data_IF_108111109985
#
_entry.id   IF_108111109985
#
_cell.length_a   1.000
_cell.length_b   1.000
_cell.length_c   1.000
_cell.angle_alpha   90.00
_cell.angle_beta   90.00
_cell.angle_gamma   90.00
#
_symmetry.space_group_name_H-M   'P 1'
#
loop_
_entity.id
_entity.type
_entity.pdbx_description
1 polymer ?
#
# COMPACT_ATOMS: atom_id res chain seq x y z
N UNK A 1 -0.89 12.67 11.43
CA UNK A 1 0.64 12.88 10.77
C UNK A 1 0.34 13.98 9.68
N UNK A 2 1.16 15.85 9.85
CA UNK A 2 1.17 16.34 8.48
C UNK A 2 1.88 16.09 7.23
N UNK A 3 1.14 16.40 5.90
CA UNK A 3 1.26 16.32 5.04
C UNK A 3 2.40 17.05 4.23
N UNK A 4 2.86 18.23 5.14
CA UNK A 4 4.13 18.86 4.64
C UNK A 4 5.33 18.29 5.09
N UNK A 5 5.32 17.45 5.82
CA UNK A 5 6.32 16.85 6.41
C UNK A 5 6.86 15.98 5.25
N UNK A 6 5.94 15.51 4.27
CA UNK A 6 6.46 14.40 3.55
C UNK A 6 6.57 14.83 1.99
N UNK A 7 7.76 14.40 1.37
CA UNK A 7 8.40 14.84 0.29
C UNK A 7 7.59 14.25 -1.05
N UNK A 8 6.76 15.25 -2.03
CA UNK A 8 5.95 14.29 -2.79
C UNK A 8 6.96 13.75 -4.03
N UNK A 9 8.12 13.86 -3.71
CA UNK A 9 9.21 13.35 -5.18
C UNK A 9 9.24 11.86 -4.68
N UNK A 10 8.75 11.71 -3.37
CA UNK A 10 9.23 10.40 -3.10
C UNK A 10 8.23 9.11 -3.45
N UNK A 11 8.90 7.71 -3.23
CA UNK A 11 7.73 7.08 -3.63
C UNK A 11 6.86 6.39 -2.77
N UNK A 12 6.84 6.77 -1.48
CA UNK A 12 5.56 7.22 -0.67
C UNK A 12 4.34 7.10 -1.05
N UNK A 13 3.22 6.70 -0.86
CA UNK A 13 2.22 6.92 -0.90
C UNK A 13 1.28 7.04 0.50
N UNK A 14 0.93 8.32 0.51
CA UNK A 14 0.24 8.82 1.50
C UNK A 14 -1.57 9.46 1.08
N UNK A 15 -2.53 9.53 2.29
CA UNK A 15 -3.58 10.19 1.57
C UNK A 15 -3.35 11.78 1.60
N UNK A 16 -4.43 12.30 0.30
CA UNK A 16 -4.01 13.76 -0.22
C UNK A 16 -4.61 14.61 0.69
N UNK A 17 -5.29 14.41 1.63
CA UNK A 17 -5.17 14.78 2.97
C UNK A 17 -4.30 16.45 3.66
N UNK A 18 -4.56 17.32 4.13
CA UNK A 18 -3.25 17.97 5.32
C UNK A 18 -2.86 17.20 6.37
N UNK A 19 -3.84 16.98 6.78
CA UNK A 19 -3.56 16.29 7.93
C UNK A 19 -4.47 14.38 7.99
N UNK A 20 -3.20 13.48 7.91
CA UNK A 20 -3.92 11.96 7.79
C UNK A 20 -3.49 11.65 8.80
N UNK A 21 -4.08 10.15 9.30
CA UNK A 21 -3.64 9.40 10.57
C UNK A 21 -3.30 8.04 10.51
N UNK A 22 -2.38 7.92 11.53
CA UNK A 22 -1.45 6.34 10.94
C UNK A 22 -2.46 5.04 12.15
N UNK A 23 -3.12 3.81 11.59
CA UNK A 23 -4.13 3.07 12.29
C UNK A 23 -3.09 1.92 12.69
N UNK A 24 -2.63 1.36 13.18
CA UNK A 24 -2.18 -0.20 13.05
C UNK A 24 -2.60 -1.05 13.68
N UNK A 25 -2.39 -2.58 13.52
CA UNK A 25 -3.07 -3.31 14.10
C UNK A 25 -2.01 -4.26 14.06
N UNK A 26 -1.47 -4.45 15.10
CA UNK A 26 0.25 -5.05 15.60
C UNK A 26 -0.44 -5.86 16.13
N UNK A 27 -1.52 -7.06 16.13
CA UNK A 27 -1.65 -8.35 16.02
C UNK A 27 -0.61 -9.49 15.67
N UNK A 28 -0.84 -10.12 16.97
CA UNK A 28 0.20 -11.88 16.78
C UNK A 28 -1.17 -13.44 16.82
N UNK A 29 -0.48 -13.67 15.95
CA UNK A 29 -1.39 -14.95 15.24
C UNK A 29 0.08 -16.72 15.99
N UNK A 30 -0.94 -17.36 15.89
CA UNK A 30 -0.49 -18.58 15.88
C UNK A 30 -0.72 -19.54 14.69
N UNK A 31 0.38 -20.70 14.53
CA UNK A 31 -0.36 -21.32 13.44
C UNK A 31 -1.42 -21.80 13.37
N UNK A 32 -2.57 -21.90 13.73
CA UNK A 32 -3.77 -22.71 13.77
C UNK A 32 -4.69 -21.45 13.82
N UNK A 33 -4.69 -20.18 14.08
CA UNK A 33 -6.03 -19.31 13.85
C UNK A 33 -5.44 -17.57 12.98
N UNK A 34 -4.19 -18.36 12.46
CA UNK A 34 -3.68 -16.07 11.37
C UNK A 34 -4.97 -15.77 10.56
N UNK A 35 -5.59 -17.26 10.02
CA UNK A 35 -6.76 -16.94 8.77
C UNK A 35 -7.96 -15.93 10.01
N UNK A 36 -8.48 -16.20 10.73
CA UNK A 36 -9.10 -15.19 11.76
C UNK A 36 -8.94 -13.71 11.57
N UNK A 37 -7.18 -13.79 11.65
CA UNK A 37 -6.93 -12.14 11.57
C UNK A 37 -6.87 -11.51 10.53
N UNK A 38 -6.53 -12.51 9.24
CA UNK A 38 -6.57 -12.18 8.16
C UNK A 38 -7.75 -11.45 7.48
N UNK A 39 -8.95 -12.35 8.08
CA UNK A 39 -10.26 -11.91 7.60
C UNK A 39 -11.13 -10.97 8.68
N UNK A 40 -10.47 -10.31 9.87
CA UNK A 40 -10.62 -9.43 10.09
C UNK A 40 -9.75 -7.99 9.55
N UNK A 41 -8.97 -7.95 8.70
CA UNK A 41 -8.32 -7.51 8.41
C UNK A 41 -9.11 -6.39 6.62
N UNK A 42 -9.37 -8.07 6.08
CA UNK A 42 -10.20 -7.86 4.81
C UNK A 42 -11.33 -6.77 5.52
N UNK A 43 -12.42 -7.71 6.25
CA UNK A 43 -13.65 -6.47 6.43
C UNK A 43 -13.23 -5.30 7.02
N UNK A 44 -11.93 -4.84 8.01
CA UNK A 44 -11.71 -3.69 7.91
C UNK A 44 -11.76 -2.68 6.81
N UNK A 45 -10.97 -3.45 5.46
CA UNK A 45 -10.73 -2.41 4.63
C UNK A 45 -12.18 -2.32 3.52
N UNK A 46 -13.04 -4.03 3.20
CA UNK A 46 -14.49 -3.48 2.74
C UNK A 46 -15.34 -2.63 3.69
N UNK A 47 -14.82 -2.14 4.78
CA UNK A 47 -15.89 -0.81 5.82
C UNK A 47 -15.42 0.38 5.35
N UNK A 48 -13.88 0.22 5.29
CA UNK A 48 -13.33 1.34 4.43
C UNK A 48 -13.46 1.80 3.01
N UNK A 49 -14.14 1.22 2.29
CA UNK A 49 -14.54 1.63 1.46
C UNK A 49 -15.76 1.10 0.83
N UNK A 50 -16.86 1.06 1.63
CA UNK A 50 -18.06 1.09 1.57
C UNK A 50 -18.42 2.37 2.38
N UNK A 51 -17.90 2.61 3.52
CA UNK A 51 -17.44 4.03 3.53
C UNK A 51 -17.35 4.72 2.65
N UNK A 52 -16.38 5.15 2.04
CA UNK A 52 -15.91 5.86 1.14
C UNK A 52 -14.34 6.41 1.48
N UNK A 53 -13.97 5.85 2.58
CA UNK A 53 -12.79 6.10 3.63
C UNK A 53 -11.84 5.93 2.38
N UNK A 54 -10.58 6.87 1.91
CA UNK A 54 -9.54 6.83 1.03
C UNK A 54 -8.14 6.18 2.21
N UNK A 55 -8.27 5.00 2.75
CA UNK A 55 -7.32 4.73 3.16
C UNK A 55 -6.06 4.00 1.91
N UNK A 56 -4.67 4.70 2.55
CA UNK A 56 -3.54 3.63 2.14
C UNK A 56 -2.48 3.04 2.81
N UNK A 57 -2.88 1.27 2.18
CA UNK A 57 -2.23 0.50 3.55
C UNK A 57 -0.70 1.09 3.21
N UNK A 58 -0.12 0.75 4.53
CA UNK A 58 1.25 1.22 5.03
C UNK A 58 2.09 -0.08 4.97
N UNK A 59 2.80 -0.52 4.64
CA UNK A 59 3.76 -1.95 4.23
C UNK A 59 2.29 -3.12 3.99
N UNK A 60 1.66 -2.53 3.66
CA UNK A 60 1.12 -3.39 2.95
C UNK A 60 1.16 -4.59 1.77
N UNK A 61 0.67 -5.62 1.58
CA UNK A 61 0.45 -6.27 0.21
C UNK A 61 -0.54 -6.12 -0.43
N UNK A 62 -0.01 -6.06 -1.78
CA UNK A 62 -1.35 -5.92 -2.94
C UNK A 62 -1.19 -7.67 -3.72
N UNK A 63 -2.33 -8.10 -4.30
CA UNK A 63 -2.72 -9.39 -4.84
C UNK A 63 -2.15 -9.32 -6.78
N UNK A 64 -2.16 -7.78 -6.80
CA UNK A 64 -2.42 -7.82 -8.26
C UNK A 64 -1.81 -6.50 -8.82
N UNK A 65 -1.23 -6.61 -9.66
CA UNK A 65 -0.95 -4.95 -10.75
C UNK A 65 -1.29 -4.16 -10.77
N UNK A 66 -3.24 -4.14 -10.60
CA UNK A 66 -4.48 -3.23 -10.91
C UNK A 66 -3.94 -2.64 -9.27
N UNK A 67 -4.17 -3.32 -8.26
CA UNK A 67 -4.01 -3.04 -7.00
C UNK A 67 -3.20 -1.85 -6.71
N UNK A 68 -1.59 -2.28 -7.01
CA UNK A 68 -0.79 -1.45 -7.28
C UNK A 68 -0.70 -0.21 -8.01
N UNK A 69 -1.89 -0.36 -9.12
CA UNK A 69 -1.83 1.25 -9.78
C UNK A 69 -2.58 1.67 -9.18
N UNK A 70 -4.13 1.42 -8.47
CA UNK A 70 -5.00 1.92 -7.37
C UNK A 70 -4.36 2.39 -6.49
N UNK A 71 -2.92 1.92 -5.82
CA UNK A 71 -2.11 2.00 -4.53
C UNK A 71 -1.16 3.35 -5.11
N UNK A 72 -0.61 3.48 -6.16
CA UNK A 72 0.17 4.47 -6.59
C UNK A 72 -0.25 5.79 -7.17
N UNK A 73 -1.61 5.53 -7.41
CA UNK A 73 -2.54 6.33 -7.67
C UNK A 73 -1.55 7.32 -9.12
N UNK A 74 -1.74 8.06 -9.08
CA UNK A 74 -0.93 9.41 -9.61
C UNK A 74 0.18 9.55 -9.74
N UNK A 75 1.65 8.67 -9.24
CA UNK A 75 2.74 8.29 -8.77
C UNK A 75 3.15 7.46 -9.67
N UNK A 76 1.85 6.20 -10.10
CA UNK A 76 2.13 5.00 -10.64
C UNK A 76 3.40 4.94 -12.07
N UNK A 77 3.29 6.05 -12.74
CA UNK A 77 3.93 6.60 -13.93
C UNK A 77 5.03 6.82 -14.05
N UNK A 78 5.51 7.64 -12.47
CA UNK A 78 6.71 7.76 -12.54
C UNK A 78 7.20 6.84 -11.83
N UNK A 79 6.36 6.07 -10.79
CA UNK A 79 7.28 4.59 -10.16
C UNK A 79 7.82 3.58 -11.26
N UNK A 80 6.67 3.66 -12.60
CA UNK A 80 7.05 2.80 -13.42
C UNK A 80 8.39 3.38 -14.31
N UNK A 81 8.82 4.72 -14.83
CA UNK A 81 9.53 5.41 -14.94
C UNK A 81 11.07 5.07 -14.31
N UNK A 82 11.01 5.21 -13.35
CA UNK A 82 12.33 4.77 -12.13
C UNK A 82 12.58 3.38 -11.92
N UNK A 83 11.53 2.57 -12.20
CA UNK A 83 11.80 0.86 -12.62
C UNK A 83 12.67 0.75 -13.39
N UNK A 84 12.28 1.20 -14.20
CA UNK A 84 12.93 1.19 -15.94
C UNK A 84 14.45 1.67 -16.21
N UNK A 85 14.21 3.12 -15.48
CA UNK A 85 15.51 3.76 -15.01
C UNK A 85 16.77 2.79 -14.10
N UNK A 86 16.21 2.33 -13.31
CA UNK A 86 17.49 1.49 -12.05
C UNK A 86 17.26 -0.01 -12.15
N UNK A 87 16.24 -0.68 -12.51
CA UNK A 87 15.94 -1.79 -12.73
C UNK A 87 15.37 -2.48 -13.54
N UNK A 88 15.39 -2.49 -14.84
CA UNK A 88 14.73 -3.13 -15.82
C UNK A 88 14.81 -4.18 -16.29
N UNK A 89 15.46 -5.39 -16.09
CA UNK A 89 15.22 -6.84 -15.57
C UNK A 89 14.52 -7.04 -14.52
N UNK A 90 13.69 -6.05 -13.17
CA UNK A 90 12.61 -6.48 -12.35
C UNK A 90 13.20 -7.62 -11.43
N UNK A 91 14.42 -7.38 -11.21
CA UNK A 91 15.29 -8.51 -10.46
C UNK A 91 14.93 -8.65 -8.67
N UNK A 92 14.92 -6.83 -8.63
CA UNK A 92 14.69 -6.35 -7.34
C UNK A 92 13.86 -6.20 -6.31
N UNK A 93 13.76 -7.14 -5.50
CA UNK A 93 12.44 -7.74 -4.66
C UNK A 93 11.30 -7.97 -5.06
N UNK A 94 11.08 -9.03 -5.69
CA UNK A 94 10.57 -9.92 -6.42
C UNK A 94 9.45 -10.09 -5.51
N UNK A 95 9.56 -10.06 -4.69
CA UNK A 95 8.62 -10.54 -3.05
C UNK A 95 7.30 -9.73 -2.61
N UNK A 96 7.63 -8.06 -3.52
CA UNK A 96 6.73 -6.78 -3.60
C UNK A 96 5.61 -7.54 -4.22
N UNK A 97 5.77 -7.83 -5.65
CA UNK A 97 4.73 -8.61 -6.86
C UNK A 97 4.06 -7.21 -7.46
N UNK A 98 4.83 -6.28 -7.77
CA UNK A 98 4.38 -5.20 -8.66
C UNK A 98 4.49 -4.88 -9.65
N UNK A 99 5.96 -5.39 -10.34
CA UNK A 99 6.39 -6.27 -11.65
C UNK A 99 6.75 -7.07 -11.93
N UNK A 100 6.00 -8.33 -11.22
CA UNK A 100 6.27 -9.74 -11.59
C UNK A 100 5.26 -10.69 -11.45
#
# INVERSE_FOLDING_TARGET
MYRNKWDDNMSAVIPDEEIFYTTEFLLSSGFNNWQVFDNINKEILEFCDKAGIKVKKYLGYHDSKEEWINHFGSKWKTFQDRKNQFDPKMILSPGQKIFN
#
